data_IF_965923357780
#
_entry.id   IF_965923357780
#
_cell.length_a   1.000
_cell.length_b   1.000
_cell.length_c   1.000
_cell.angle_alpha   90.00
_cell.angle_beta   90.00
_cell.angle_gamma   90.00
#
_symmetry.space_group_name_H-M   'P 1'
#
loop_
_entity.id
_entity.type
_entity.pdbx_description
1 polymer ?
#
# COMPACT_ATOMS: atom_id res chain seq x y z
N UNK A 1 10.88 19.90 5.52
CA UNK A 1 11.14 19.72 4.58
C UNK A 1 11.15 19.13 3.29
N UNK A 2 10.58 19.11 3.04
CA UNK A 2 9.84 17.81 1.96
C UNK A 2 10.52 17.65 0.20
N UNK A 3 11.51 18.41 0.51
CA UNK A 3 12.32 18.11 -0.96
C UNK A 3 13.93 18.45 -0.45
N UNK A 4 14.48 17.17 -0.96
CA UNK A 4 16.02 17.44 -1.57
C UNK A 4 15.91 17.50 -2.90
N UNK A 5 16.85 18.97 -3.34
CA UNK A 5 17.25 19.02 -4.75
C UNK A 5 18.31 18.28 -4.88
N UNK A 6 18.32 17.00 -5.52
CA UNK A 6 20.11 16.76 -6.03
C UNK A 6 20.00 16.56 -7.17
N UNK A 7 20.70 17.22 -8.08
CA UNK A 7 21.03 16.77 -9.09
C UNK A 7 21.63 15.70 -9.92
N UNK A 8 20.70 15.01 -10.66
CA UNK A 8 20.87 14.04 -11.67
C UNK A 8 22.14 14.17 -12.46
N UNK A 9 23.21 13.50 -12.39
CA UNK A 9 24.17 13.15 -13.07
C UNK A 9 23.71 12.45 -14.57
N UNK A 10 24.07 12.84 -15.90
CA UNK A 10 23.19 12.33 -17.26
C UNK A 10 23.54 11.10 -17.43
N UNK A 11 23.44 10.24 -16.68
CA UNK A 11 22.99 8.68 -16.97
C UNK A 11 22.51 8.02 -15.55
N UNK A 12 21.95 8.81 -14.71
CA UNK A 12 21.07 8.61 -13.47
C UNK A 12 19.76 7.69 -14.36
N UNK A 13 19.54 6.92 -13.88
CA UNK A 13 17.76 6.33 -14.30
C UNK A 13 17.42 6.45 -13.28
N UNK A 14 16.59 7.29 -13.49
CA UNK A 14 15.42 7.19 -12.35
C UNK A 14 14.06 6.17 -12.50
N UNK A 15 13.66 5.98 -13.04
CA UNK A 15 13.30 4.80 -13.54
C UNK A 15 13.37 4.01 -14.98
N UNK A 16 12.91 2.87 -15.21
CA UNK A 16 12.69 2.48 -16.23
C UNK A 16 11.09 1.77 -16.99
N UNK A 17 10.92 1.17 -17.76
CA UNK A 17 9.84 0.76 -18.58
C UNK A 17 10.25 -0.63 -18.71
N UNK A 18 9.55 -1.89 -17.95
CA UNK A 18 9.84 -3.21 -18.29
C UNK A 18 8.76 -3.87 -19.22
N UNK A 19 9.17 -4.88 -19.76
CA UNK A 19 8.20 -5.76 -20.65
C UNK A 19 8.82 -6.68 -19.63
N UNK A 20 7.67 -7.33 -18.20
CA UNK A 20 7.84 -8.27 -17.54
C UNK A 20 7.45 -9.68 -18.16
N UNK A 21 8.12 -11.30 -18.20
CA UNK A 21 7.43 -12.02 -18.87
C UNK A 21 5.89 -12.48 -18.16
N UNK A 22 5.16 -12.92 -18.60
CA UNK A 22 3.85 -13.25 -18.51
C UNK A 22 4.20 -14.92 -18.55
N UNK A 23 3.62 -14.99 -16.99
CA UNK A 23 3.66 -16.55 -16.64
C UNK A 23 2.19 -17.03 -17.20
N UNK A 24 2.06 -18.30 -17.18
CA UNK A 24 0.93 -19.28 -16.39
C UNK A 24 0.45 -18.31 -15.89
N UNK A 25 -0.93 -18.08 -16.05
CA UNK A 25 -2.38 -18.00 -14.62
C UNK A 25 -2.02 -19.49 -13.85
N UNK A 26 -1.88 -19.29 -11.98
CA UNK A 26 -2.29 -20.01 -11.44
C UNK A 26 -3.85 -20.16 -11.37
N UNK A 27 -4.18 -21.11 -11.42
CA UNK A 27 -6.20 -21.43 -11.24
C UNK A 27 -6.08 -20.67 -9.44
N UNK A 28 -6.01 -20.50 -9.13
CA UNK A 28 -6.03 -20.31 -6.94
C UNK A 28 -5.66 -18.90 -7.12
N UNK A 29 -4.68 -18.34 -7.88
CA UNK A 29 -4.50 -17.07 -7.81
C UNK A 29 -5.48 -15.99 -8.49
N UNK A 30 -6.04 -16.89 -9.47
CA UNK A 30 -6.48 -15.92 -10.49
C UNK A 30 -8.20 -16.29 -9.93
N UNK A 31 -8.30 -16.77 -9.16
CA UNK A 31 -9.69 -16.80 -8.26
C UNK A 31 -9.54 -15.99 -7.36
N UNK A 32 -8.95 -15.71 -6.74
CA UNK A 32 -8.22 -14.21 -5.81
C UNK A 32 -8.68 -12.96 -6.29
N UNK A 33 -7.82 -13.04 -7.61
CA UNK A 33 -7.61 -11.65 -8.31
C UNK A 33 -8.87 -11.32 -9.23
N UNK A 34 -9.99 -12.48 -9.56
CA UNK A 34 -11.31 -12.17 -10.06
C UNK A 34 -12.09 -11.82 -8.31
N UNK A 35 -11.82 -11.71 -7.41
CA UNK A 35 -13.17 -11.42 -6.11
C UNK A 35 -12.65 -10.10 -6.02
N UNK A 36 -11.52 -9.46 -6.53
CA UNK A 36 -11.49 -7.86 -6.34
C UNK A 36 -12.51 -7.16 -6.96
N UNK A 37 -13.37 -6.35 -6.28
CA UNK A 37 -14.84 -5.61 -6.38
C UNK A 37 -14.65 -4.29 -6.40
N UNK A 38 -14.85 -3.73 -7.49
CA UNK A 38 -15.51 -2.61 -7.50
C UNK A 38 -16.00 -1.65 -6.50
N UNK A 39 -17.41 -2.22 -6.18
CA UNK A 39 -18.00 -1.73 -5.56
C UNK A 39 -17.47 -1.37 -4.09
N UNK A 40 -17.05 -2.33 -3.79
CA UNK A 40 -16.12 -2.59 -2.70
C UNK A 40 -15.21 -1.47 -1.92
N UNK A 41 -14.28 -1.61 -2.93
CA UNK A 41 -13.15 -0.77 -3.36
C UNK A 41 -14.31 1.17 -3.34
N UNK A 42 -15.09 1.21 -3.85
CA UNK A 42 -15.12 2.61 -3.92
C UNK A 42 -16.30 2.99 -2.97
N UNK A 43 -16.46 1.73 -2.40
CA UNK A 43 -17.61 2.30 -1.05
C UNK A 43 -16.64 2.68 0.02
N UNK A 44 -15.52 1.85 0.37
CA UNK A 44 -14.24 2.46 1.22
C UNK A 44 -14.06 2.99 0.89
N UNK A 45 -13.23 3.99 -0.62
CA UNK A 45 -12.53 5.27 -0.71
C UNK A 45 -13.45 6.48 -0.30
N UNK A 46 -14.96 5.95 -0.67
CA UNK A 46 -16.19 7.24 -0.45
C UNK A 46 -16.20 7.36 1.62
N UNK A 47 -16.21 6.36 1.74
CA UNK A 47 -16.13 6.60 3.65
C UNK A 47 -14.94 7.04 4.16
N UNK A 48 -13.75 6.71 3.62
CA UNK A 48 -12.56 7.58 4.05
C UNK A 48 -12.08 9.02 3.62
N UNK A 49 -13.00 9.28 2.49
CA UNK A 49 -12.95 10.89 1.84
C UNK A 49 -14.38 11.82 2.26
N UNK A 50 -15.38 11.02 3.24
CA UNK A 50 -16.37 11.43 3.50
C UNK A 50 -15.80 12.23 5.14
N UNK A 51 -14.49 11.91 5.43
CA UNK A 51 -14.12 12.75 6.86
C UNK A 51 -13.88 14.09 6.54
N UNK A 52 -13.56 14.39 5.18
CA UNK A 52 -13.24 15.88 5.06
C UNK A 52 -11.80 16.50 5.20
N UNK A 53 -11.19 15.90 6.03
CA UNK A 53 -9.46 15.25 5.87
C UNK A 53 -9.33 14.57 7.69
N UNK A 54 -8.01 13.43 7.12
CA UNK A 54 -7.45 12.74 8.04
C UNK A 54 -6.67 13.26 8.31
N UNK A 55 -6.12 14.54 8.44
CA UNK A 55 -4.78 14.77 9.01
C UNK A 55 -4.27 14.00 10.30
N UNK A 56 -3.12 13.25 10.75
CA UNK A 56 -2.99 12.50 11.75
C UNK A 56 -3.47 12.61 12.91
N UNK A 57 -3.33 14.09 13.74
CA UNK A 57 -3.81 14.57 14.55
C UNK A 57 -5.11 14.87 14.99
N UNK A 58 -5.98 14.95 13.82
CA UNK A 58 -7.71 15.50 14.21
C UNK A 58 -8.48 14.47 14.26
N UNK A 59 -9.68 14.80 14.74
CA UNK A 59 -10.88 13.46 14.87
C UNK A 59 -11.47 12.75 13.62
N UNK A 60 -11.29 13.42 12.55
CA UNK A 60 -11.64 12.93 11.39
C UNK A 60 -10.45 11.56 10.82
N UNK A 61 -9.22 11.70 11.35
CA UNK A 61 -8.45 10.53 11.29
C UNK A 61 -8.80 9.61 12.30
N UNK A 62 -8.93 9.76 13.15
CA UNK A 62 -9.25 8.87 14.60
C UNK A 62 -10.33 8.23 13.45
N UNK A 63 -11.66 8.38 13.63
CA UNK A 63 -12.96 8.27 13.50
C UNK A 63 -12.79 7.55 12.03
N UNK A 64 -11.69 7.49 10.61
CA UNK A 64 -11.72 6.93 9.82
C UNK A 64 -10.78 5.77 10.15
N UNK A 65 -9.56 5.70 11.03
CA UNK A 65 -9.51 4.94 11.63
C UNK A 65 -9.38 3.59 12.58
N UNK A 66 -10.74 4.01 13.00
CA UNK A 66 -11.27 3.01 14.06
C UNK A 66 -12.51 2.27 13.31
N UNK A 67 -13.05 3.05 12.43
CA UNK A 67 -13.71 2.19 11.13
C UNK A 67 -12.75 1.49 10.42
N UNK A 68 -11.71 1.78 9.85
CA UNK A 68 -10.84 0.53 8.97
C UNK A 68 -9.97 -0.43 10.35
N UNK A 69 -10.18 -0.39 10.83
CA UNK A 69 -10.09 -1.82 12.40
C UNK A 69 -11.58 -2.34 12.20
N UNK A 70 -12.16 -1.77 12.44
CA UNK A 70 -13.86 -2.32 12.56
C UNK A 70 -13.89 -3.26 11.54
N UNK A 71 -14.01 -2.69 9.96
CA UNK A 71 -14.19 -3.64 8.78
C UNK A 71 -13.11 -4.34 9.11
N UNK A 72 -11.93 -4.54 8.97
CA UNK A 72 -10.51 -5.38 9.28
C UNK A 72 -10.71 -6.75 10.85
N UNK A 73 -11.80 -6.04 11.20
CA UNK A 73 -12.41 -7.10 12.65
C UNK A 73 -13.67 -8.00 11.70
N UNK A 74 -14.40 -7.20 11.24
CA UNK A 74 -15.38 -7.67 10.59
C UNK A 74 -15.26 -9.04 9.29
N UNK A 75 -13.98 -8.97 9.03
CA UNK A 75 -13.30 -10.15 8.11
C UNK A 75 -12.66 -11.13 8.63
N UNK A 76 -12.64 -11.08 10.15
CA UNK A 76 -12.05 -11.86 10.55
C UNK A 76 -10.39 -11.80 10.91
N UNK A 77 -9.89 -11.02 10.77
CA UNK A 77 -8.47 -10.08 11.23
C UNK A 77 -8.06 -10.14 12.65
N UNK A 78 -7.25 -10.26 13.47
CA UNK A 78 -7.03 -9.63 14.44
C UNK A 78 -6.49 -8.18 14.32
N UNK A 79 -7.09 -7.24 14.44
CA UNK A 79 -7.00 -5.82 14.16
C UNK A 79 -7.08 -5.58 15.45
N UNK A 80 -6.17 -4.06 15.24
CA UNK A 80 -5.68 -3.33 16.51
C UNK A 80 -5.47 -1.86 16.47
N UNK A 81 -5.33 -0.49 17.35
CA UNK A 81 -4.82 0.30 17.17
C UNK A 81 -3.82 0.55 17.76
N UNK A 82 -2.75 0.47 17.14
CA UNK A 82 -1.04 0.59 17.74
C UNK A 82 -0.68 1.97 17.86
N UNK A 83 -0.74 2.97 19.25
CA UNK A 83 -0.37 4.12 19.85
C UNK A 83 0.98 4.38 18.56
N UNK A 84 1.35 5.74 18.23
CA UNK A 84 2.16 6.63 17.86
C UNK A 84 2.30 7.67 18.16
N UNK A 85 3.15 8.32 17.93
CA UNK A 85 3.68 9.95 18.62
C UNK A 85 3.85 10.35 17.50
N UNK A 86 2.88 11.92 16.69
CA UNK A 86 3.20 12.42 15.99
C UNK A 86 3.94 14.09 16.05
N UNK A 87 4.93 13.91 16.29
CA UNK A 87 5.42 15.20 16.40
C UNK A 87 5.20 15.13 18.07
N UNK A 88 4.58 16.36 18.38
CA UNK A 88 4.15 16.76 20.06
C UNK A 88 2.38 15.77 20.07
N UNK A 89 1.64 15.40 19.03
CA UNK A 89 0.35 14.97 19.11
C UNK A 89 0.35 13.33 19.37
N UNK A 90 -0.70 12.79 19.81
CA UNK A 90 -0.56 11.06 19.64
C UNK A 90 -1.76 10.96 18.38
N UNK A 91 -1.42 9.48 17.67
CA UNK A 91 -1.90 9.16 16.86
C UNK A 91 -2.14 7.47 17.22
N UNK A 92 -2.50 6.57 16.00
CA UNK A 92 -2.82 5.29 16.24
C UNK A 92 -2.21 4.95 14.22
N UNK A 93 -1.18 3.45 14.64
CA UNK A 93 -1.38 2.81 13.00
C UNK A 93 -2.55 1.56 13.14
N UNK A 94 -3.33 1.20 12.31
CA UNK A 94 -3.78 0.34 12.11
C UNK A 94 -3.30 -1.05 11.75
N UNK A 95 -3.32 -1.97 12.98
CA UNK A 95 -2.33 -3.12 12.32
C UNK A 95 -3.57 -4.06 12.71
N UNK A 96 -3.19 -5.22 11.89
CA UNK A 96 -4.55 -6.30 10.95
C UNK A 96 -3.61 -7.72 10.72
N UNK A 97 -3.86 -8.73 11.68
CA UNK A 97 -2.56 -9.73 11.35
C UNK A 97 -3.80 -11.24 10.97
N UNK A 98 -3.61 -12.24 9.88
CA UNK A 98 -3.65 -13.43 9.87
C UNK A 98 -2.79 -14.37 10.02
N UNK A 99 -2.91 -15.42 10.54
CA UNK A 99 -2.06 -16.35 11.08
C UNK A 99 -1.79 -17.68 9.86
N UNK A 100 -0.87 -17.95 9.63
CA UNK A 100 -0.69 -18.53 8.28
C UNK A 100 -0.85 -20.15 9.00
N UNK A 101 -0.97 -21.13 7.85
CA UNK A 101 -1.09 -22.81 8.03
C UNK A 101 0.38 -23.20 8.34
N UNK A 102 1.29 -22.50 7.54
CA UNK A 102 2.75 -23.27 7.62
C UNK A 102 3.48 -23.34 8.90
N UNK A 103 4.39 -24.07 8.91
CA UNK A 103 5.19 -24.36 10.20
C UNK A 103 5.97 -23.24 10.12
N UNK A 104 6.23 -23.34 12.12
CA UNK A 104 6.71 -22.06 12.67
C UNK A 104 8.27 -22.44 12.18
N UNK A 105 8.98 -21.05 12.65
CA UNK A 105 8.74 -19.77 12.25
C UNK A 105 7.92 -19.57 11.49
N UNK A 106 7.08 -18.82 11.17
CA UNK A 106 5.89 -18.83 9.81
C UNK A 106 6.63 -16.99 9.17
N UNK A 107 6.77 -17.15 8.16
CA UNK A 107 7.66 -15.53 7.00
C UNK A 107 5.98 -14.76 7.57
N UNK A 108 6.43 -13.69 7.25
CA UNK A 108 5.12 -12.73 7.04
C UNK A 108 5.35 -11.68 5.79
N UNK A 109 4.54 -11.60 5.11
CA UNK A 109 4.14 -10.65 4.10
C UNK A 109 3.14 -9.82 4.46
N UNK A 110 3.44 -8.38 4.13
CA UNK A 110 2.96 -7.21 4.83
C UNK A 110 2.66 -6.26 3.09
N UNK A 111 1.04 -6.04 3.74
CA UNK A 111 0.43 -5.08 2.57
C UNK A 111 0.36 -3.88 3.45
N UNK A 112 1.06 -2.85 2.87
CA UNK A 112 0.67 -1.64 3.86
C UNK A 112 0.21 -0.29 2.97
N UNK A 113 -0.53 0.84 3.61
CA UNK A 113 -0.76 2.14 3.38
C UNK A 113 -0.89 2.81 4.68
N UNK A 114 -0.81 4.23 3.49
CA UNK A 114 -1.46 5.39 5.18
C UNK A 114 -2.81 5.75 4.74
N UNK A 115 -3.33 6.18 5.75
CA UNK A 115 -4.75 6.54 5.97
C UNK A 115 -4.81 7.93 6.10
N UNK A 116 -3.78 8.77 6.75
CA UNK A 116 -3.64 10.55 6.96
C UNK A 116 -4.17 10.65 5.36
N UNK A 117 -4.06 12.15 5.44
CA UNK A 117 -4.11 13.28 4.18
C UNK A 117 -3.90 14.15 5.09
N UNK A 118 -3.38 15.47 4.03
CA UNK A 118 -2.69 16.70 4.65
C UNK A 118 -3.16 17.70 3.54
N UNK A 119 -3.81 18.72 4.11
CA UNK A 119 -3.74 19.76 3.19
C UNK A 119 -2.39 21.00 3.49
N UNK A 120 -1.57 21.49 2.14
CA UNK A 120 -0.53 22.21 2.77
C UNK A 120 -0.81 23.67 2.87
N UNK A 121 -1.45 24.28 2.14
CA UNK A 121 -1.68 25.60 1.81
C UNK A 121 -2.57 26.19 3.12
N UNK A 122 -3.78 25.15 3.36
CA UNK A 122 -4.88 25.27 4.56
C UNK A 122 -4.51 24.97 5.78
N UNK A 123 -3.21 24.21 5.99
CA UNK A 123 -3.35 23.28 7.23
C UNK A 123 -4.06 21.99 7.45
N UNK A 124 -4.16 21.97 8.80
CA UNK A 124 -4.55 20.77 9.56
C UNK A 124 -6.05 20.54 9.84
N UNK A 125 -6.73 21.30 9.34
CA UNK A 125 -8.54 21.71 9.62
C UNK A 125 -8.77 22.04 7.97
N UNK A 126 -8.40 22.35 7.41
CA UNK A 126 -8.75 22.70 5.80
C UNK A 126 -8.72 21.21 4.90
N UNK A 127 -10.14 21.46 3.60
CA UNK A 127 -10.17 20.05 3.34
C UNK A 127 -9.22 19.31 2.74
N UNK A 128 -9.14 17.91 2.83
CA UNK A 128 -7.93 17.74 2.51
C UNK A 128 -8.85 16.03 2.22
N UNK A 129 -9.38 15.52 1.24
CA UNK A 129 -10.51 14.68 0.92
C UNK A 129 -9.50 13.54 0.92
N UNK A 130 -8.25 13.75 0.38
CA UNK A 130 -7.47 12.42 0.04
C UNK A 130 -7.57 11.23 -0.67
N UNK A 131 -8.67 11.75 -1.69
CA UNK A 131 -8.53 10.57 -2.70
C UNK A 131 -8.21 9.51 -3.31
N UNK A 132 -7.20 10.23 -3.87
CA UNK A 132 -5.74 9.40 -4.69
C UNK A 132 -4.41 9.44 -2.96
N UNK A 133 -4.43 10.20 -2.34
CA UNK A 133 -3.40 10.51 -1.61
C UNK A 133 -3.98 10.79 0.01
N UNK A 134 -3.83 9.51 0.81
CA UNK A 134 -4.09 8.07 0.18
C UNK A 134 -5.23 7.52 0.27
N UNK A 135 -6.20 7.63 0.27
CA UNK A 135 -7.62 7.27 0.30
C UNK A 135 -7.52 6.23 -0.57
N UNK A 136 -7.18 5.97 -1.90
CA UNK A 136 -7.06 5.02 -3.20
C UNK A 136 -6.00 3.78 -2.48
N UNK A 137 -5.08 3.84 -2.25
CA UNK A 137 -4.13 2.88 -1.27
C UNK A 137 -4.75 2.39 -0.01
N UNK A 138 -5.48 3.56 0.85
CA UNK A 138 -5.56 2.68 2.43
C UNK A 138 -7.01 1.89 1.61
N UNK A 139 -8.39 1.94 0.92
CA UNK A 139 -9.37 1.36 0.51
C UNK A 139 -9.04 0.44 -0.57
N UNK A 140 -8.10 0.13 -1.29
CA UNK A 140 -7.21 -0.46 -1.47
C UNK A 140 -6.78 -2.09 -0.39
N UNK A 141 -5.94 -1.48 0.62
CA UNK A 141 -5.76 -2.25 1.50
C UNK A 141 -7.14 -3.45 2.38
N UNK A 142 -8.36 -2.43 2.23
CA UNK A 142 -9.18 -2.47 3.10
C UNK A 142 -9.78 -4.21 1.75
N UNK A 143 -10.08 -3.58 0.76
CA UNK A 143 -10.28 -4.82 -0.19
C UNK A 143 -9.74 -5.62 -0.76
N UNK A 144 -8.11 -5.63 -0.28
CA UNK A 144 -7.58 -6.65 -0.39
C UNK A 144 -7.34 -7.42 0.95
N UNK A 145 -7.87 -6.90 2.04
CA UNK A 145 -8.22 -7.67 3.20
C UNK A 145 -9.69 -8.40 2.88
N UNK A 146 -10.49 -8.25 2.06
CA UNK A 146 -11.85 -8.68 1.75
C UNK A 146 -11.76 -9.79 1.14
N UNK A 147 -10.99 -10.09 -0.12
CA UNK A 147 -10.11 -10.96 -0.96
C UNK A 147 -9.79 -11.88 -0.32
N UNK A 148 -8.70 -11.30 0.93
CA UNK A 148 -8.05 -12.37 1.10
C UNK A 148 -8.79 -13.27 2.84
N UNK A 149 -10.02 -12.06 3.17
CA UNK A 149 -10.34 -13.11 4.23
C UNK A 149 -11.09 -14.53 4.07
N UNK A 150 -10.91 -15.28 5.25
CA UNK A 150 -10.69 -16.87 4.91
C UNK A 150 -9.62 -17.43 4.35
N UNK A 151 -9.24 -16.98 3.87
CA UNK A 151 -7.97 -17.66 2.76
C UNK A 151 -6.45 -18.32 3.65
N UNK A 152 -6.56 -19.16 3.51
CA UNK A 152 -4.96 -19.79 4.13
C UNK A 152 -3.96 -19.90 3.09
N UNK A 153 -2.86 -19.21 3.88
CA UNK A 153 -1.70 -19.18 3.55
C UNK A 153 -0.86 -19.70 4.29
N UNK A 154 0.91 -20.15 3.52
CA UNK A 154 1.76 -20.52 4.32
C UNK A 154 2.02 -19.77 5.37
N UNK A 155 2.80 -18.31 4.80
CA UNK A 155 2.78 -17.12 5.63
C UNK A 155 1.89 -16.69 6.63
N UNK A 156 2.42 -15.64 7.92
CA UNK A 156 0.89 -15.16 8.16
C UNK A 156 1.15 -13.37 7.39
N UNK A 157 -0.10 -13.09 7.13
CA UNK A 157 -0.15 -11.57 6.65
C UNK A 157 -0.63 -10.47 7.14
N UNK A 158 0.11 -9.66 6.93
CA UNK A 158 -0.33 -8.38 7.88
C UNK A 158 -0.62 -7.22 7.24
N UNK A 159 -1.46 -6.45 7.78
CA UNK A 159 -2.40 -5.38 6.94
C UNK A 159 -2.15 -4.28 7.75
N UNK A 160 -1.51 -3.26 7.34
CA UNK A 160 -0.96 -1.99 7.74
C UNK A 160 -1.34 -0.37 6.99
N UNK A 161 -2.34 -0.01 8.33
CA UNK A 161 -2.32 1.06 8.06
C UNK A 161 -1.55 2.13 8.95
N UNK A 162 -0.94 3.24 8.11
CA UNK A 162 0.08 3.94 9.12
C UNK A 162 -1.07 5.48 9.21
N UNK A 163 -0.86 5.65 10.19
CA UNK A 163 -0.91 7.28 10.40
C UNK A 163 0.54 7.95 10.39
N UNK A 164 0.41 9.10 10.14
CA UNK A 164 1.41 10.09 10.24
C UNK A 164 2.95 9.98 9.18
N UNK A 165 1.95 9.34 8.20
CA UNK A 165 2.98 8.92 6.56
C UNK A 165 3.61 10.95 6.19
N UNK A 166 2.26 11.47 6.56
CA UNK A 166 2.15 13.11 5.80
C UNK A 166 3.17 14.41 6.25
N UNK A 167 3.80 13.46 7.73
CA UNK A 167 4.37 14.72 8.53
C UNK A 167 5.52 13.88 8.59
N UNK A 168 5.90 13.19 8.00
CA UNK A 168 7.36 12.49 8.45
C UNK A 168 7.12 11.38 8.57
N UNK A 169 6.07 10.28 8.37
CA UNK A 169 6.77 8.75 8.07
C UNK A 169 6.67 8.19 9.65
N UNK A 170 5.95 9.03 10.46
CA UNK A 170 6.10 8.81 11.62
C UNK A 170 5.29 7.08 12.16
N UNK A 171 4.57 7.17 11.69
CA UNK A 171 3.42 5.45 12.11
C UNK A 171 4.76 4.37 11.11
N UNK A 172 5.49 4.64 10.42
CA UNK A 172 6.46 3.48 9.58
C UNK A 172 7.43 3.32 10.41
N UNK A 173 7.77 4.54 10.63
CA UNK A 173 9.28 4.75 11.38
C UNK A 173 8.97 4.31 12.92
N UNK A 174 8.42 4.66 13.76
CA UNK A 174 7.63 3.88 14.59
C UNK A 174 7.16 2.69 14.66
N UNK A 175 6.34 1.81 13.79
CA UNK A 175 6.95 0.06 13.37
C UNK A 175 7.65 -0.34 13.24
N UNK A 176 8.38 0.00 12.49
CA UNK A 176 9.96 -0.53 12.45
C UNK A 176 11.06 -0.68 13.33
N UNK A 177 10.76 0.54 14.08
CA UNK A 177 11.53 0.60 15.42
C UNK A 177 11.62 -0.20 16.39
N UNK A 178 10.22 -0.25 16.55
CA UNK A 178 9.70 -1.55 17.84
C UNK A 178 10.00 -3.07 16.93
N UNK A 179 10.20 -3.13 15.73
CA UNK A 179 10.19 -4.77 15.58
C UNK A 179 11.47 -5.30 16.35
N UNK A 180 11.37 -6.54 16.96
CA UNK A 180 12.97 -7.07 17.13
C UNK A 180 13.78 -7.48 16.34
N UNK A 181 14.93 -8.19 16.31
CA UNK A 181 15.59 -8.90 15.28
C UNK A 181 14.70 -10.05 14.86
N UNK A 182 14.11 -10.94 15.49
CA UNK A 182 13.31 -11.80 15.00
C UNK A 182 12.32 -11.62 14.20
N UNK A 183 11.58 -10.20 14.49
CA UNK A 183 10.60 -10.27 13.98
C UNK A 183 10.73 -9.33 12.59
N UNK A 184 12.08 -8.84 12.20
CA UNK A 184 12.56 -7.96 11.08
C UNK A 184 13.02 -9.94 10.15
N UNK A 185 13.66 -10.61 10.66
CA UNK A 185 14.34 -12.04 10.50
C UNK A 185 13.05 -12.71 9.37
N UNK A 186 11.66 -12.20 10.34
CA UNK A 186 10.68 -13.05 9.63
C UNK A 186 9.59 -12.52 8.33
N UNK A 187 10.07 -10.82 7.85
CA UNK A 187 9.17 -9.99 7.58
C UNK A 187 10.20 -10.49 5.62
N UNK A 188 9.22 -11.14 4.96
CA UNK A 188 9.74 -11.77 3.74
C UNK A 188 9.49 -10.46 2.62
N UNK A 189 8.46 -9.68 2.73
CA UNK A 189 8.35 -8.60 1.53
C UNK A 189 6.91 -7.71 2.32
N UNK A 190 7.04 -6.34 2.18
CA UNK A 190 6.45 -5.61 2.31
C UNK A 190 5.72 -4.83 1.27
N UNK A 191 4.56 -4.74 0.58
CA UNK A 191 4.30 -4.38 -0.59
C UNK A 191 3.11 -3.18 0.03
N UNK A 192 3.94 -1.91 -0.59
CA UNK A 192 3.46 -0.43 0.16
C UNK A 192 2.69 0.28 -0.84
N UNK A 193 1.55 0.47 -0.95
CA UNK A 193 0.17 1.10 -1.66
C UNK A 193 0.47 2.76 -1.57
N UNK A 194 0.74 3.55 -2.37
CA UNK A 194 -0.11 4.58 -2.24
C UNK A 194 0.26 5.79 -3.58
N UNK A 195 -1.08 5.97 -3.29
CA UNK A 195 -1.89 7.03 -4.97
C UNK A 195 -1.70 6.28 -5.70
N UNK A 196 -2.71 4.85 -6.03
CA UNK A 196 -3.07 4.28 -7.05
C UNK A 196 -4.23 4.19 -7.73
N UNK A 197 -4.62 5.64 -7.88
CA UNK A 197 -5.97 5.76 -8.13
C UNK A 197 -6.01 7.04 -9.48
N UNK A 198 -5.28 7.58 -9.82
CA UNK A 198 -4.53 8.90 -10.87
C UNK A 198 -4.15 8.77 -12.22
N UNK A 199 -4.77 8.32 -13.16
CA UNK A 199 -3.95 8.30 -14.71
C UNK A 199 -3.60 9.63 -14.80
N UNK A 200 -2.26 9.64 -14.63
CA UNK A 200 -1.03 10.68 -15.21
C UNK A 200 -0.17 10.11 -16.03
N UNK A 201 -0.88 9.38 -17.07
CA UNK A 201 -0.01 8.51 -18.32
C UNK A 201 -1.07 8.09 -19.36
N UNK A 202 -0.58 8.18 -20.72
CA UNK A 202 -1.74 7.54 -21.76
C UNK A 202 -2.36 6.21 -21.82
N UNK A 203 -1.53 5.49 -21.03
CA UNK A 203 -1.23 4.19 -21.02
C UNK A 203 -1.47 3.74 -19.35
N UNK A 204 -2.78 2.74 -18.37
CA UNK A 204 -2.71 2.90 -17.33
C UNK A 204 -0.83 2.16 -16.86
N UNK A 205 -0.45 2.87 -16.16
CA UNK A 205 1.07 2.41 -15.67
C UNK A 205 1.12 2.11 -14.11
N UNK A 206 1.81 1.32 -14.06
CA UNK A 206 2.24 1.09 -11.89
C UNK A 206 3.59 1.59 -12.12
N UNK A 207 4.41 1.88 -11.00
CA UNK A 207 5.93 2.17 -10.56
C UNK A 207 6.00 1.45 -9.72
N UNK A 208 6.97 0.49 -9.72
CA UNK A 208 7.62 -0.38 -8.44
C UNK A 208 8.68 0.38 -8.01
N UNK A 209 8.59 0.94 -7.15
CA UNK A 209 9.85 1.45 -6.30
C UNK A 209 10.64 1.07 -5.49
N UNK A 210 11.69 0.25 -5.21
CA UNK A 210 12.08 -0.17 -4.10
C UNK A 210 13.53 0.31 -4.05
N UNK A 211 14.44 -0.58 -3.66
CA UNK A 211 16.29 -0.66 -3.84
C UNK A 211 16.83 -1.96 -4.13
N UNK A 212 17.47 -2.38 -4.19
CA UNK A 212 18.63 -2.95 -4.75
C UNK A 212 17.79 -4.61 -3.94
N UNK A 213 18.08 -4.10 -2.46
CA UNK A 213 17.05 -5.56 -1.69
C UNK A 213 15.72 -6.32 -2.06
N UNK A 214 15.26 -5.13 -2.83
CA UNK A 214 13.93 -5.11 -3.11
C UNK A 214 13.77 -5.90 -4.47
N UNK A 215 14.55 -6.37 -5.22
CA UNK A 215 14.45 -6.69 -6.72
C UNK A 215 13.67 -8.23 -6.95
N UNK A 216 14.02 -8.74 -5.82
CA UNK A 216 12.74 -10.11 -5.99
C UNK A 216 12.07 -9.77 -6.08
N UNK A 217 11.13 -8.92 -5.14
CA UNK A 217 10.02 -8.50 -4.59
C UNK A 217 9.14 -7.43 -6.13
N UNK A 218 9.92 -6.75 -6.88
CA UNK A 218 10.02 -6.05 -7.88
C UNK A 218 9.50 -7.27 -8.94
N UNK A 219 10.58 -8.12 -8.97
CA UNK A 219 10.40 -9.04 -10.20
C UNK A 219 8.74 -9.62 -10.20
N UNK A 220 8.63 -10.37 -8.90
CA UNK A 220 7.45 -11.03 -8.86
C UNK A 220 6.03 -10.16 -8.78
N UNK A 221 6.15 -8.66 -8.52
CA UNK A 221 4.80 -7.44 -8.89
C UNK A 221 5.05 -7.39 -10.31
N UNK A 222 5.99 -7.32 -11.20
CA UNK A 222 5.98 -7.02 -12.57
C UNK A 222 5.55 -8.16 -13.39
N UNK A 223 5.48 -9.82 -12.79
CA UNK A 223 5.51 -10.93 -13.62
C UNK A 223 3.78 -11.04 -13.15
N UNK A 224 3.51 -10.54 -11.74
CA UNK A 224 2.15 -10.65 -11.44
C UNK A 224 1.15 -9.74 -12.83
N UNK A 225 1.97 -8.51 -12.24
CA UNK A 225 1.13 -7.67 -13.53
C UNK A 225 1.09 -7.74 -15.12
N UNK A 226 2.00 -8.49 -15.37
CA UNK A 226 1.78 -9.00 -17.20
C UNK A 226 0.83 -10.30 -16.86
N UNK A 227 0.98 -10.91 -16.01
CA UNK A 227 0.26 -12.54 -15.78
C UNK A 227 -1.71 -11.82 -15.94
N UNK A 228 -1.71 -11.07 -14.80
CA UNK A 228 -3.31 -10.88 -14.51
C UNK A 228 -3.59 -9.48 -14.83
N UNK A 229 -2.98 -8.68 -15.16
CA UNK A 229 -3.75 -7.02 -15.75
C UNK A 229 -2.92 -6.70 -17.35
N UNK A 230 -3.49 -5.66 -17.36
CA UNK A 230 -2.97 -4.64 -18.42
C UNK A 230 -2.18 -3.61 -18.08
N UNK A 231 -1.13 -3.85 -16.99
CA UNK A 231 -0.56 -2.28 -16.74
C UNK A 231 0.48 -2.12 -17.34
N UNK A 232 1.34 -1.75 -17.77
CA UNK A 232 2.52 -0.73 -18.08
C UNK A 232 3.45 -0.79 -16.92
N UNK A 233 4.19 -1.33 -16.71
CA UNK A 233 5.62 -1.50 -15.56
C UNK A 233 6.67 -0.60 -15.60
N UNK A 234 6.98 -0.32 -14.39
CA UNK A 234 7.98 0.78 -14.60
C UNK A 234 8.49 0.17 -13.22
N UNK A 235 9.93 0.22 -12.90
CA UNK A 235 10.90 0.30 -12.11
C UNK A 235 12.00 1.13 -11.56
N UNK A 236 11.82 1.56 -10.56
CA UNK A 236 12.48 2.64 -9.47
C UNK A 236 13.77 1.74 -8.81
N UNK A 237 14.88 1.87 -8.60
CA UNK A 237 15.53 1.43 -7.49
C UNK A 237 16.08 2.62 -6.40
N UNK A 238 15.42 3.87 -6.81
CA UNK A 238 16.11 5.06 -5.69
C UNK A 238 14.65 5.38 -4.96
N UNK A 239 14.33 4.63 -3.78
CA UNK A 239 13.22 5.06 -3.22
C UNK A 239 13.11 5.93 -2.89
N UNK A 240 11.98 6.25 -2.21
CA UNK A 240 11.87 8.00 -2.20
C UNK A 240 10.51 8.47 -1.44
N UNK A 241 10.01 9.06 -0.40
CA UNK A 241 9.45 9.60 0.43
C UNK A 241 7.99 8.82 0.52
N UNK A 242 7.81 7.59 1.20
CA UNK A 242 6.85 6.83 0.97
C UNK A 242 7.02 5.90 2.37
N UNK A 243 6.10 5.12 2.88
CA UNK A 243 6.30 4.16 3.82
C UNK A 243 7.27 2.91 3.71
N UNK A 244 7.43 2.46 2.73
CA UNK A 244 8.48 1.64 2.63
C UNK A 244 9.73 2.29 2.73
N UNK A 245 10.35 3.23 2.64
CA UNK A 245 11.89 3.74 2.97
C UNK A 245 12.16 3.24 4.40
N UNK A 246 11.29 3.44 5.84
CA UNK A 246 11.91 2.88 6.97
C UNK A 246 12.04 1.72 6.83
N UNK A 247 11.28 0.33 6.11
CA UNK A 247 11.58 -1.24 6.11
C UNK A 247 13.24 -0.98 5.31
N UNK A 248 13.39 -0.48 4.01
CA UNK A 248 14.67 -0.70 3.59
C UNK A 248 15.80 -0.01 4.46
N UNK A 249 15.44 1.00 4.70
CA UNK A 249 16.34 1.47 5.68
C UNK A 249 17.11 0.20 6.98
N UNK A 250 16.09 -0.44 7.09
CA UNK A 250 15.97 -1.33 7.90
C UNK A 250 16.19 -2.76 7.43
N UNK A 251 16.42 -2.60 6.36
CA UNK A 251 17.42 -4.18 5.35
C UNK A 251 16.29 -4.94 4.89
N UNK A 252 15.08 -4.23 4.78
CA UNK A 252 13.40 -5.29 5.08
C UNK A 252 13.08 -4.90 3.68
N UNK A 253 13.31 -6.17 2.65
CA UNK A 253 12.13 -5.55 1.06
C UNK A 253 11.25 -5.25 1.04
N UNK A 254 11.07 -4.20 0.56
CA UNK A 254 9.56 -3.32 0.48
C UNK A 254 9.74 -2.62 -1.07
N UNK A 255 8.71 -2.62 -1.24
CA UNK A 255 8.04 -2.35 -2.75
C UNK A 255 6.99 -0.75 -2.44
N UNK A 256 7.13 0.31 -2.90
CA UNK A 256 6.17 1.01 -2.98
C UNK A 256 5.52 0.80 -4.72
N UNK A 257 4.02 0.56 -4.27
CA UNK A 257 3.14 0.36 -5.86
C UNK A 257 2.62 1.58 -5.60
N UNK A 258 3.01 2.56 -6.87
CA UNK A 258 2.42 3.80 -7.33
C UNK A 258 2.14 4.20 -8.42
N UNK A 259 1.25 4.57 -9.04
CA UNK A 259 0.51 5.47 -10.02
C UNK A 259 1.49 5.99 -11.25
N UNK A 260 1.71 5.73 -12.27
CA UNK A 260 2.90 5.82 -13.25
C UNK A 260 3.09 7.87 -13.04
N UNK A 261 3.93 8.64 -13.56
CA UNK A 261 4.42 9.61 -13.03
C UNK A 261 3.39 10.52 -12.23
N UNK A 262 3.30 9.92 -11.00
CA UNK A 262 2.65 10.31 -10.10
C UNK A 262 2.90 12.12 -10.13
N UNK A 263 4.40 12.11 -10.09
CA UNK A 263 4.24 13.93 -9.72
C UNK A 263 3.39 15.03 -10.53
N UNK A 264 3.13 14.34 -11.92
CA UNK A 264 2.05 15.17 -12.42
C UNK A 264 0.53 14.98 -12.32
N UNK A 265 0.33 14.36 -10.74
CA UNK A 265 -0.92 14.53 -10.15
C UNK A 265 -1.28 16.09 -9.12
N UNK A 266 -0.90 17.16 -9.71
CA UNK A 266 -1.08 18.63 -9.20
C UNK A 266 -2.20 18.53 -7.78
N UNK A 267 -3.10 17.68 -7.81
CA UNK A 267 -4.29 17.93 -6.96
C UNK A 267 -3.73 16.89 -5.15
N UNK A 268 -3.13 16.10 -5.10
CA UNK A 268 -2.08 15.86 -3.86
C UNK A 268 -2.28 16.85 -2.74
N UNK A 269 -2.23 16.34 -1.71
CA UNK A 269 -2.28 18.03 -0.39
C UNK A 269 -2.75 18.89 -0.47
N UNK A 270 -4.40 19.23 -1.31
CA UNK A 270 -4.87 19.78 -1.43
C UNK A 270 -6.44 19.08 -1.01
N UNK A 271 -7.49 20.65 -1.28
CA UNK A 271 -8.85 20.58 -0.94
C UNK A 271 -9.40 19.86 -2.49
N UNK A 272 -8.42 20.34 -3.46
CA UNK A 272 -8.92 19.50 -4.77
C UNK A 272 -9.04 18.23 -5.01
N UNK A 273 -7.82 17.21 -4.22
CA UNK A 273 -7.65 15.33 -4.58
C UNK A 273 -9.11 14.63 -3.93
N UNK A 274 -10.23 14.52 -5.06
CA UNK A 274 -11.34 14.33 -4.88
C UNK A 274 -11.64 13.49 -5.71
N UNK A 275 -12.46 12.42 -5.22
CA UNK A 275 -13.35 11.40 -6.12
C UNK A 275 -13.54 11.55 -7.46
N UNK A 276 -13.86 12.53 -7.77
CA UNK A 276 -13.85 12.54 -9.43
C UNK A 276 -12.56 12.71 -10.80
N UNK A 277 -11.44 12.48 -9.37
CA UNK A 277 -9.83 11.84 -10.25
C UNK A 277 -9.58 10.66 -10.56
N UNK A 278 -10.26 10.24 -9.50
CA UNK A 278 -10.18 8.69 -9.55
C UNK A 278 -10.46 8.20 -11.02
N UNK A 279 -9.00 7.45 -11.39
CA UNK A 279 -10.03 6.08 -12.36
C UNK A 279 -9.31 4.68 -11.43
N UNK A 280 -10.83 4.14 -11.64
CA UNK A 280 -11.18 3.07 -11.03
C UNK A 280 -10.24 1.69 -11.65
N UNK A 281 -10.14 1.88 -13.05
CA UNK A 281 -9.61 0.85 -13.93
C UNK A 281 -8.14 0.90 -13.75
N UNK A 282 -7.44 1.44 -13.11
CA UNK A 282 -6.29 1.54 -13.22
C UNK A 282 -5.76 1.15 -11.50
N UNK A 283 -6.57 1.51 -10.53
CA UNK A 283 -6.47 1.33 -8.93
C UNK A 283 -6.92 -0.07 -9.04
N UNK A 284 -8.30 -0.70 -9.41
CA UNK A 284 -8.31 -2.63 -9.45
C UNK A 284 -7.29 -3.17 -10.63
N UNK A 285 -6.64 -2.57 -11.72
CA UNK A 285 -5.22 -2.89 -12.00
C UNK A 285 -4.46 -3.26 -10.83
N UNK A 286 -3.82 -2.05 -10.38
CA UNK A 286 -2.89 -2.29 -9.33
C UNK A 286 -2.96 -3.40 -8.06
N UNK A 287 -4.80 -3.51 -7.89
CA UNK A 287 -4.91 -4.15 -7.01
C UNK A 287 -4.46 -5.42 -7.24
N UNK A 288 -5.16 -5.59 -8.26
CA UNK A 288 -5.21 -7.47 -9.24
C UNK A 288 -3.54 -8.32 -8.95
N UNK A 289 -3.09 -6.73 -9.70
CA UNK A 289 -1.42 -7.37 -9.16
C UNK A 289 -0.76 -7.55 -8.20
N UNK A 290 -1.38 -6.13 -7.16
CA UNK A 290 -0.58 -6.58 -5.48
C UNK A 290 -1.31 -7.54 -5.11
N UNK A 291 -2.77 -8.44 -5.13
CA UNK A 291 -3.52 -9.21 -4.60
C UNK A 291 -2.88 -10.75 -5.35
N UNK A 292 -2.35 -10.62 -6.19
CA UNK A 292 -1.53 -12.14 -7.00
C UNK A 292 -0.33 -12.06 -6.35
N UNK A 293 0.45 -11.17 -6.21
CA UNK A 293 1.95 -11.07 -5.86
C UNK A 293 1.87 -11.32 -3.89
N UNK A 294 1.23 -10.79 -3.47
CA UNK A 294 0.80 -11.49 -2.21
C UNK A 294 0.38 -13.02 -1.48
N UNK A 295 -0.88 -13.66 -3.08
CA UNK A 295 -1.02 -14.85 -2.71
C UNK A 295 0.11 -15.38 -2.71
N UNK A 296 0.79 -15.17 -3.76
CA UNK A 296 2.47 -16.00 -4.16
C UNK A 296 3.21 -15.77 -3.54
N UNK A 297 3.59 -15.08 -2.77
CA UNK A 297 4.56 -14.49 -1.14
C UNK A 297 4.28 -14.93 0.02
N UNK A 298 2.77 -15.10 -0.10
CA UNK A 298 2.40 -15.48 1.33
C UNK A 298 2.12 -17.16 1.13
N UNK A 299 2.65 -18.22 0.23
CA UNK A 299 2.10 -19.38 -0.15
C UNK A 299 0.69 -19.51 0.02
N UNK A 300 -0.36 -18.86 -0.77
CA UNK A 300 -1.25 -19.49 -0.98
C UNK A 300 -1.38 -21.07 -0.91
N UNK A 301 -2.36 -21.39 0.33
CA UNK A 301 -2.31 -22.51 0.26
C UNK A 301 -3.50 -23.73 -0.88
N UNK A 302 -2.82 -24.36 -1.80
CA UNK A 302 -3.77 -25.53 -2.30
C UNK A 302 -4.77 -26.53 -1.75
N UNK A 303 -6.29 -26.14 -1.96
CA UNK A 303 -6.97 -27.57 -1.32
C UNK A 303 -6.31 -28.77 -1.98
N UNK A 304 -5.83 -29.93 -1.04
CA UNK A 304 -5.25 -31.00 -1.45
C UNK A 304 -6.21 -31.48 -2.49
N UNK A 305 -5.98 -31.92 -3.76
CA UNK A 305 -7.13 -32.54 -4.94
C UNK A 305 -7.26 -34.22 -4.37
#
# INVERSE_FOLDING_TARGET
MCYQMSPLTGETTVFRTVVPARRTPDPAVQDLVKLVDEDGFRANLAALVAHGTRHSLNSGFKAAAEGARDVLRQLGYSASLVPITVGSGSSFNIVAESTGVGAAPRGRVLVTAHIDSINIEGGPSAPAPGADDNGSGAAGLLEMARVFAGTQTEHDLCLLLFGGEEQGLFGSREYVSMLTRTDRDRIRAVINMDMIATLNTTAPTVLLEGADLSQALIDELAAAAATYTSLTVQTSLNPFASDHVPFIDASIPAVLTIEGADRANENVHTGNDKLTHIHFDLALDILRMNVAATAALAGLSRPET
#
